data_IF_028243396699
#
_entry.id   IF_028243396699
#
_cell.length_a   1.000
_cell.length_b   1.000
_cell.length_c   1.000
_cell.angle_alpha   90.00
_cell.angle_beta   90.00
_cell.angle_gamma   90.00
#
_symmetry.space_group_name_H-M   'P 1'
#
loop_
_entity.id
_entity.type
_entity.pdbx_description
1 polymer ?
#
# COMPACT_ATOMS: atom_id res chain seq x y z
N UNK A 1 12.40 8.64 -4.55
CA UNK A 1 11.04 8.20 -4.21
C UNK A 1 10.00 9.49 -3.32
N UNK A 2 10.01 10.72 -4.42
CA UNK A 2 9.71 11.69 -3.41
C UNK A 2 7.93 12.20 -4.04
N UNK A 3 7.27 11.64 -4.33
CA UNK A 3 5.99 11.73 -4.97
C UNK A 3 5.15 11.21 -3.36
N UNK A 4 5.01 10.09 -3.27
CA UNK A 4 4.63 8.95 -2.64
C UNK A 4 4.54 9.73 -1.18
N UNK A 5 5.80 10.09 -0.48
CA UNK A 5 5.75 10.72 0.58
C UNK A 5 4.98 12.01 0.78
N UNK A 6 4.55 12.51 -0.47
CA UNK A 6 4.15 13.54 -0.45
C UNK A 6 2.71 13.62 -0.57
N UNK A 7 2.02 12.32 -0.47
CA UNK A 7 0.60 11.90 -1.13
C UNK A 7 0.16 12.10 0.47
N UNK A 8 -1.37 12.77 0.67
CA UNK A 8 -2.07 12.99 1.82
C UNK A 8 -2.62 11.39 1.82
N UNK A 9 -2.97 10.54 3.23
CA UNK A 9 -3.21 9.11 3.49
C UNK A 9 -4.82 9.33 2.82
N UNK A 10 -5.62 10.56 2.51
CA UNK A 10 -6.79 10.18 1.06
C UNK A 10 -6.70 9.60 -0.28
N UNK A 11 -5.60 10.56 -0.81
CA UNK A 11 -5.03 9.99 -1.81
C UNK A 11 -4.44 8.70 -1.96
N UNK A 12 -3.53 8.58 -1.32
CA UNK A 12 -2.80 6.79 -1.10
C UNK A 12 -3.54 5.68 -1.24
N UNK A 13 -4.77 5.70 0.07
CA UNK A 13 -5.94 5.05 0.00
C UNK A 13 -6.46 4.98 -1.06
N UNK A 14 -6.89 6.06 -1.53
CA UNK A 14 -7.44 5.41 -3.26
C UNK A 14 -6.86 5.15 -4.37
N UNK A 15 -5.28 5.33 -4.23
CA UNK A 15 -4.56 4.97 -5.36
C UNK A 15 -4.78 3.61 -5.70
N UNK A 16 -4.58 2.83 -3.76
CA UNK A 16 -4.15 1.55 -4.12
C UNK A 16 -5.03 1.22 -3.55
N UNK A 17 -6.50 1.99 -3.63
CA UNK A 17 -7.77 0.93 -3.97
C UNK A 17 -8.01 0.48 -5.38
N UNK A 18 -7.53 1.36 -6.30
CA UNK A 18 -7.63 1.06 -7.76
C UNK A 18 -6.57 0.30 -8.19
N UNK A 19 -4.97 0.11 -7.41
CA UNK A 19 -4.27 -0.91 -7.92
C UNK A 19 -4.15 -2.35 -7.04
N UNK A 20 -5.64 -2.66 -6.03
CA UNK A 20 -6.01 -3.63 -5.26
C UNK A 20 -7.37 -4.20 -6.66
N UNK A 21 -7.39 -4.11 -7.44
CA UNK A 21 -8.36 -4.45 -9.09
C UNK A 21 -9.52 -3.75 -8.40
N UNK A 22 -10.07 -2.81 -7.66
CA UNK A 22 -11.31 -2.46 -7.50
C UNK A 22 -11.59 -1.62 -8.23
N UNK A 23 -12.92 -1.96 -8.90
CA UNK A 23 -13.60 -1.49 -10.02
C UNK A 23 -14.78 -0.71 -9.56
N UNK A 24 -14.82 0.30 -9.95
CA UNK A 24 -16.25 1.43 -9.98
C UNK A 24 -17.23 1.20 -10.63
N UNK A 25 -18.75 0.66 -9.49
CA UNK A 25 -19.81 0.65 -11.04
C UNK A 25 -20.62 -0.41 -10.43
N UNK A 26 -20.22 -1.27 -9.47
CA UNK A 26 -20.64 -2.48 -9.62
C UNK A 26 -21.88 -2.78 -8.58
N UNK A 27 -22.70 -3.90 -8.49
CA UNK A 27 -23.70 -4.12 -7.64
C UNK A 27 -23.71 -4.16 -6.42
N UNK A 28 -24.80 -3.17 -5.67
CA UNK A 28 -24.32 -2.81 -4.04
C UNK A 28 -24.35 -4.44 -3.33
N UNK A 29 -24.84 -5.23 -3.76
CA UNK A 29 -24.90 -6.43 -3.03
C UNK A 29 -23.58 -7.15 -2.51
N UNK A 30 -22.55 -6.75 -3.50
CA UNK A 30 -21.16 -7.69 -3.33
C UNK A 30 -20.42 -6.89 -2.26
N UNK A 31 -20.41 -7.33 -0.97
CA UNK A 31 -19.61 -5.84 0.28
C UNK A 31 -18.27 -5.79 0.05
N UNK A 32 -17.37 -6.45 -1.24
CA UNK A 32 -15.95 -6.59 -1.09
C UNK A 32 -15.28 -6.02 -2.12
N UNK A 33 -16.04 -5.74 -3.53
CA UNK A 33 -15.50 -5.35 -4.59
C UNK A 33 -15.45 -4.21 -5.15
N UNK A 34 -15.61 -2.87 -4.61
CA UNK A 34 -16.72 -1.64 -4.63
C UNK A 34 -15.71 -0.33 -4.40
N UNK A 35 -15.78 0.39 -4.89
CA UNK A 35 -15.25 1.45 -4.81
C UNK A 35 -16.89 2.47 -5.23
N UNK A 36 -17.71 2.95 -4.23
CA UNK A 36 -18.72 4.06 -4.98
C UNK A 36 -18.95 4.91 -6.01
N UNK A 37 -19.02 5.01 -7.03
CA UNK A 37 -19.02 6.01 -7.94
C UNK A 37 -20.14 7.70 -7.24
N UNK A 38 -19.91 8.57 -6.45
CA UNK A 38 -20.45 9.68 -6.75
C UNK A 38 -20.75 10.71 -7.65
N UNK A 39 -19.86 10.59 -8.89
CA UNK A 39 -19.83 11.47 -10.03
C UNK A 39 -18.28 10.72 -10.58
N UNK A 40 -17.74 11.27 -11.98
CA UNK A 40 -16.72 10.79 -12.58
C UNK A 40 -15.37 11.52 -11.98
N UNK A 41 -15.60 11.79 -11.00
CA UNK A 41 -14.33 12.43 -10.24
C UNK A 41 -14.94 11.94 -8.77
N UNK A 42 -15.55 11.53 -8.19
CA UNK A 42 -15.83 10.98 -6.76
C UNK A 42 -16.20 9.65 -6.70
N UNK A 43 -15.54 9.26 -6.03
CA UNK A 43 -15.20 7.64 -5.41
C UNK A 43 -15.60 7.46 -3.71
N UNK A 44 -16.03 6.84 -3.40
CA UNK A 44 -16.26 6.35 -1.67
C UNK A 44 -15.49 4.95 -1.57
N UNK A 45 -14.76 5.40 -0.80
CA UNK A 45 -14.21 3.73 -0.53
C UNK A 45 -14.72 2.94 0.77
N UNK A 46 -15.05 1.37 0.93
CA UNK A 46 -15.49 1.08 2.31
C UNK A 46 -15.78 1.60 3.17
N UNK A 47 -16.31 1.83 3.80
CA UNK A 47 -16.83 2.89 5.30
C UNK A 47 -15.76 2.23 6.28
N UNK A 48 -14.61 2.54 6.66
CA UNK A 48 -13.72 2.35 7.24
C UNK A 48 -12.49 1.38 6.83
N UNK A 49 -12.42 1.73 5.65
CA UNK A 49 -10.87 1.13 4.48
C UNK A 49 -9.94 2.65 5.00
N UNK A 50 -9.17 2.42 5.60
CA UNK A 50 -7.76 3.16 6.10
C UNK A 50 -6.56 2.52 5.47
N UNK A 51 -6.29 1.82 4.85
CA UNK A 51 -4.76 1.53 4.75
C UNK A 51 -3.69 1.86 5.38
N UNK A 52 -3.64 3.30 5.88
CA UNK A 52 -2.31 4.20 5.71
C UNK A 52 -2.73 4.64 7.66
N UNK A 53 -3.88 4.52 8.07
CA UNK A 53 -3.86 4.55 9.74
C UNK A 53 -4.80 2.91 10.70
N UNK A 54 -5.58 2.26 9.61
CA UNK A 54 -5.56 0.83 10.57
C UNK A 54 -5.44 -0.39 10.20
N UNK A 55 -4.81 -1.00 11.24
CA UNK A 55 -3.47 -2.26 11.30
C UNK A 55 -4.41 -2.85 9.88
N UNK A 56 -5.32 -3.28 10.21
CA UNK A 56 -5.96 -4.55 9.05
C UNK A 56 -5.94 -4.32 8.08
N UNK A 57 -6.33 -3.09 7.29
CA UNK A 57 -6.39 -3.39 6.34
C UNK A 57 -5.00 -2.44 5.41
N UNK A 58 -4.17 -2.15 6.65
CA UNK A 58 -2.60 -2.07 5.57
C UNK A 58 -2.16 -3.30 5.29
N UNK A 59 -2.63 -4.33 6.04
CA UNK A 59 -2.40 -5.82 6.21
C UNK A 59 -2.76 -6.54 4.95
N UNK A 60 -4.17 -5.90 3.82
CA UNK A 60 -4.31 -6.56 3.21
C UNK A 60 -4.05 -6.04 2.09
N UNK A 61 -3.08 -4.60 1.66
CA UNK A 61 -2.43 -3.58 0.68
C UNK A 61 -1.09 -4.68 0.33
N UNK A 62 -0.66 -4.71 1.51
CA UNK A 62 0.66 -5.44 2.07
C UNK A 62 0.61 -7.25 1.47
N UNK A 63 -0.35 -8.02 1.54
CA UNK A 63 -0.32 -9.09 1.26
C UNK A 63 -0.91 -9.09 -0.52
N UNK A 64 -1.27 -8.24 -0.85
CA UNK A 64 -1.56 -7.86 -1.97
C UNK A 64 0.04 -7.74 -3.11
N UNK A 65 0.69 -6.82 -2.41
CA UNK A 65 1.96 -6.27 -2.92
C UNK A 65 2.86 -7.43 -3.11
N UNK A 66 2.92 -8.48 -1.78
CA UNK A 66 3.72 -9.65 -1.57
C UNK A 66 2.94 -10.78 -2.77
N UNK A 67 1.96 -10.82 -3.01
CA UNK A 67 1.19 -12.01 -3.38
C UNK A 67 1.60 -11.33 -5.11
N UNK A 68 2.18 -10.01 -6.14
CA UNK A 68 2.30 -9.54 -7.02
C UNK A 68 3.97 -9.46 -6.87
N UNK A 69 4.99 -9.05 -5.89
CA UNK A 69 6.18 -9.25 -6.22
C UNK A 69 7.00 -8.84 -4.89
N UNK A 70 7.40 -10.16 -4.02
CA UNK A 70 7.75 -9.86 -3.02
C UNK A 70 9.24 -9.17 -2.47
N UNK A 71 9.63 -9.28 -3.83
CA UNK A 71 11.23 -8.89 -3.72
C UNK A 71 10.80 -7.26 -4.31
N UNK A 72 10.19 -7.03 -4.52
CA UNK A 72 10.15 -5.27 -4.60
C UNK A 72 9.27 -5.01 -3.63
N UNK A 73 8.49 -5.44 -2.95
CA UNK A 73 7.79 -5.10 -1.85
C UNK A 73 8.86 -4.84 -0.65
N UNK A 74 9.80 -5.99 -0.21
CA UNK A 74 10.29 -5.99 0.38
C UNK A 74 11.49 -4.37 0.64
N UNK A 75 11.88 -4.98 -0.44
CA UNK A 75 13.06 -3.42 -1.29
C UNK A 75 12.66 -2.55 -0.68
N UNK A 76 11.11 -2.18 -1.16
CA UNK A 76 10.70 -0.54 -1.31
C UNK A 76 9.81 -0.36 0.57
N UNK A 77 9.74 -1.47 1.17
CA UNK A 77 9.08 -1.27 2.67
C UNK A 77 10.32 -0.94 3.34
N UNK A 78 11.46 -1.38 3.12
CA UNK A 78 13.19 -1.13 3.63
C UNK A 78 13.22 0.25 3.61
N UNK A 79 13.28 0.75 2.05
CA UNK A 79 13.58 2.00 2.10
C UNK A 79 12.17 3.14 2.49
N UNK A 80 11.33 2.45 2.58
CA UNK A 80 10.30 3.38 3.35
C UNK A 80 10.71 3.79 5.04
N UNK A 81 10.90 2.46 5.57
CA UNK A 81 11.17 2.55 7.02
C UNK A 81 12.33 3.31 7.06
N UNK A 82 13.69 3.09 6.21
CA UNK A 82 15.17 3.38 6.85
C UNK A 82 15.45 4.81 6.56
N UNK A 83 14.71 5.11 5.19
CA UNK A 83 15.23 5.99 4.02
C UNK A 83 16.22 5.47 3.49
N UNK A 84 16.16 6.17 2.10
CA UNK A 84 16.90 5.85 0.37
C UNK A 84 18.30 5.55 1.19
N UNK A 85 18.40 6.91 1.86
CA UNK A 85 20.08 6.83 1.88
C UNK A 85 20.68 5.64 3.28
N UNK A 86 19.96 5.21 4.03
CA UNK A 86 20.16 3.82 5.07
C UNK A 86 19.69 2.65 4.61
N UNK A 87 18.92 2.86 3.29
CA UNK A 87 18.80 1.75 2.73
C UNK A 87 19.95 0.75 2.32
N UNK A 88 20.83 0.06 3.20
CA UNK A 88 21.73 -0.88 2.47
C UNK A 88 21.23 -2.34 1.74
N UNK A 89 21.26 -1.88 0.24
CA UNK A 89 21.18 -2.85 -0.65
C UNK A 89 21.86 -4.36 -0.33
N UNK A 90 23.11 -4.06 0.52
CA UNK A 90 24.34 -5.20 0.32
C UNK A 90 23.92 -5.94 1.77
N UNK A 91 22.96 -7.50 1.44
CA UNK A 91 23.05 -8.62 1.96
C UNK A 91 23.74 -8.76 3.84
N UNK A 92 23.46 -7.69 4.81
CA UNK A 92 23.11 -8.85 6.04
C UNK A 92 22.16 -7.83 6.70
N UNK A 93 21.24 -8.16 6.59
CA UNK A 93 20.02 -7.94 7.38
C UNK A 93 20.15 -8.94 8.46
N UNK A 94 20.20 -7.77 9.94
CA UNK A 94 19.93 -8.75 10.87
C UNK A 94 18.78 -8.96 11.76
N UNK A 95 18.64 -9.16 12.85
CA UNK A 95 17.34 -9.55 13.16
C UNK A 95 16.71 -7.96 13.72
N UNK A 96 17.50 -7.18 14.08
CA UNK A 96 17.07 -6.14 14.63
C UNK A 96 16.36 -5.03 12.99
N UNK A 97 17.23 -5.25 11.83
CA UNK A 97 16.64 -4.70 10.68
C UNK A 97 15.21 -5.57 10.12
N UNK A 98 14.76 -7.07 10.63
CA UNK A 98 14.21 -7.83 10.26
C UNK A 98 12.76 -7.38 11.00
N UNK A 99 13.14 -6.99 12.22
CA UNK A 99 11.92 -6.38 13.69
C UNK A 99 11.54 -4.87 12.90
N UNK A 100 12.43 -4.27 12.36
CA UNK A 100 11.44 -2.76 12.04
C UNK A 100 10.88 -3.28 11.06
N UNK A 101 10.98 -3.98 10.03
CA UNK A 101 10.14 -4.08 8.69
C UNK A 101 8.61 -4.67 9.48
N UNK A 102 8.93 -5.79 10.61
CA UNK A 102 7.78 -6.54 10.80
C UNK A 102 6.91 -5.19 12.08
N UNK A 103 7.35 -4.56 12.42
CA UNK A 103 6.68 -3.42 13.38
C UNK A 103 6.73 -2.08 12.53
N UNK A 104 6.57 -2.15 11.17
CA UNK A 104 6.13 -0.70 9.99
C UNK A 104 4.76 -0.81 10.61
N UNK A 105 4.74 0.82 10.64
CA UNK A 105 3.20 1.64 10.35
C UNK A 105 1.97 1.12 9.46
N UNK A 106 0.90 1.11 9.65
CA UNK A 106 0.38 1.34 8.16
C UNK A 106 0.43 2.18 7.44
N UNK A 107 1.05 3.35 7.52
CA UNK A 107 1.04 4.02 6.25
C UNK A 107 2.35 4.05 5.62
N UNK A 108 3.39 2.89 6.45
CA UNK A 108 4.86 2.52 5.57
C UNK A 108 4.54 1.33 4.92
N UNK A 109 3.72 0.55 5.51
CA UNK A 109 3.31 -0.77 4.51
C UNK A 109 2.46 -0.18 3.36
N UNK A 110 1.77 0.73 3.82
CA UNK A 110 0.48 1.30 2.61
C UNK A 110 1.58 2.19 1.29
N UNK A 111 2.71 2.77 2.00
CA UNK A 111 3.51 3.65 0.63
C UNK A 111 4.18 2.81 0.18
N UNK A 112 4.91 1.47 0.95
CA UNK A 112 5.89 0.37 -0.11
C UNK A 112 4.90 -0.47 -0.79
N UNK A 113 3.74 -0.87 -0.27
CA UNK A 113 2.14 -1.62 -1.33
C UNK A 113 1.98 -0.84 -2.76
N UNK A 114 1.98 0.70 -2.58
CA UNK A 114 1.44 1.43 -3.79
C UNK A 114 2.93 1.49 -4.62
N UNK A 115 3.87 1.82 -4.30
CA UNK A 115 5.18 1.86 -4.99
C UNK A 115 5.71 0.39 -5.41
N UNK A 116 5.53 -0.97 -5.05
CA UNK A 116 5.28 -2.20 -5.49
C UNK A 116 4.09 -2.12 -6.68
N UNK A 117 2.84 -1.95 -6.71
CA UNK A 117 2.11 -2.56 -7.13
C UNK A 117 1.94 -1.26 -8.30
N UNK A 118 2.43 -0.10 -8.39
CA UNK A 118 2.09 0.66 -9.54
C UNK A 118 3.30 0.39 -10.36
N UNK A 119 4.51 -0.63 -9.80
CA UNK A 119 5.40 -0.93 -11.08
C UNK A 119 5.28 -2.30 -11.49
N UNK A 120 4.24 -3.41 -11.34
CA UNK A 120 4.11 -4.01 -11.76
C UNK A 120 2.51 -4.33 -12.78
N UNK A 121 1.86 -2.69 -12.72
CA UNK A 121 0.75 -2.65 -13.81
C UNK A 121 0.83 -2.23 -15.01
N UNK A 122 1.78 -2.78 -15.32
CA UNK A 122 2.10 -1.99 -16.52
C UNK A 122 1.42 -2.86 -18.21
#
# INVERSE_FOLDING_TARGET
MTQVQTMTNPELNQALAVLMGWKAGGDPNKKRDFVWWIDENRFRLPENWDPCTDPAASLEVQAKAIEVNYELYVDQLSIVVYGEENYNRASNWNEWDISRLLIASPRERAEAAYITLSQVTT
#
